data_IF_264511632969
#
_entry.id   IF_264511632969
#
_cell.length_a   1.000
_cell.length_b   1.000
_cell.length_c   1.000
_cell.angle_alpha   90.00
_cell.angle_beta   90.00
_cell.angle_gamma   90.00
#
_symmetry.space_group_name_H-M   'P 1'
#
loop_
_entity.id
_entity.type
_entity.pdbx_description
1 polymer ?
#
# COMPACT_ATOMS: atom_id res chain seq x y z
N UNK A 1 8.23 18.03 -23.49
CA UNK A 1 7.72 18.52 -24.40
C UNK A 1 6.99 17.99 -25.62
N UNK A 2 7.50 16.65 -26.13
CA UNK A 2 6.65 15.89 -27.36
C UNK A 2 5.51 15.16 -26.36
N UNK A 3 5.50 14.95 -24.97
CA UNK A 3 4.41 14.86 -24.34
C UNK A 3 3.15 15.91 -24.64
N UNK A 4 3.26 17.35 -24.10
CA UNK A 4 2.67 18.50 -24.38
C UNK A 4 2.13 18.58 -25.84
N UNK A 5 2.76 18.52 -26.47
CA UNK A 5 2.89 18.20 -27.67
C UNK A 5 1.47 18.04 -28.77
N UNK A 6 1.81 16.53 -27.79
CA UNK A 6 0.75 15.67 -28.55
C UNK A 6 -0.27 15.54 -27.65
N UNK A 7 -0.46 16.06 -26.67
CA UNK A 7 -1.58 16.08 -25.63
C UNK A 7 -2.87 17.79 -26.55
N UNK A 8 -1.76 18.87 -26.96
CA UNK A 8 -2.48 20.00 -27.77
C UNK A 8 -3.32 19.26 -29.18
N UNK A 9 -2.73 18.44 -29.76
CA UNK A 9 -3.75 17.30 -30.94
C UNK A 9 -4.83 16.83 -30.68
N UNK A 10 -4.46 16.13 -29.32
CA UNK A 10 -5.57 15.15 -28.90
C UNK A 10 -6.14 15.73 -27.88
N UNK A 11 -5.98 17.48 -27.64
CA UNK A 11 -7.63 17.56 -26.98
C UNK A 11 -8.68 17.97 -26.87
N UNK A 12 -9.83 17.76 -26.55
CA UNK A 12 -9.93 17.43 -24.52
C UNK A 12 -9.03 16.18 -23.96
N UNK A 13 -7.94 16.37 -23.37
CA UNK A 13 -7.37 15.00 -22.80
C UNK A 13 -6.66 15.29 -21.27
N UNK A 14 -6.48 14.01 -20.75
CA UNK A 14 -5.51 14.37 -19.30
C UNK A 14 -4.27 13.97 -19.78
N UNK A 15 -2.94 14.64 -19.34
CA UNK A 15 -1.66 13.94 -19.06
C UNK A 15 -2.14 13.61 -17.27
N UNK A 16 -1.20 12.45 -17.63
CA UNK A 16 -0.99 12.01 -15.97
C UNK A 16 0.43 11.56 -16.22
N UNK A 17 0.82 12.47 -14.53
CA UNK A 17 2.43 12.34 -14.26
C UNK A 17 2.53 11.48 -13.36
N UNK A 18 3.41 10.09 -13.27
CA UNK A 18 3.46 9.53 -12.03
C UNK A 18 4.61 10.03 -11.76
N UNK A 19 4.79 9.63 -9.91
CA UNK A 19 6.03 9.64 -9.47
C UNK A 19 6.72 11.30 -9.35
N UNK A 20 6.29 12.26 -9.65
CA UNK A 20 6.54 13.72 -10.34
C UNK A 20 7.96 13.72 -9.23
N UNK A 21 7.87 13.56 -8.15
CA UNK A 21 8.89 14.10 -7.20
C UNK A 21 10.17 13.38 -7.92
N UNK A 22 10.54 12.44 -8.90
CA UNK A 22 11.44 11.92 -9.94
C UNK A 22 12.00 13.08 -10.58
N UNK A 23 11.60 14.16 -10.84
CA UNK A 23 11.95 15.78 -11.60
C UNK A 23 11.30 16.70 -10.78
N UNK A 24 10.43 16.66 -9.78
CA UNK A 24 9.88 18.22 -9.15
C UNK A 24 10.80 18.16 -7.72
N UNK A 25 11.97 17.76 -7.61
CA UNK A 25 12.53 17.32 -6.33
C UNK A 25 13.29 19.12 -6.01
N UNK A 26 13.01 19.67 -4.92
CA UNK A 26 13.65 21.24 -4.70
C UNK A 26 15.01 20.96 -4.35
N UNK A 27 15.34 22.51 -5.03
CA UNK A 27 16.82 22.40 -5.09
C UNK A 27 17.81 22.20 -3.40
N UNK A 28 17.21 22.30 -2.53
CA UNK A 28 17.67 22.22 -1.36
C UNK A 28 18.06 20.78 -0.60
N UNK A 29 18.31 20.13 -1.51
CA UNK A 29 18.78 18.76 -1.19
C UNK A 29 20.54 18.84 -1.43
N UNK A 30 21.50 18.90 -0.48
CA UNK A 30 22.73 19.25 -0.18
C UNK A 30 23.81 18.12 -0.71
N UNK A 31 23.40 16.98 -1.59
CA UNK A 31 24.24 15.72 -2.44
C UNK A 31 24.35 16.28 -3.69
N UNK A 32 25.45 16.54 -4.13
CA UNK A 32 26.22 16.77 -5.46
C UNK A 32 25.66 15.73 -6.85
N UNK A 33 25.70 16.40 -7.77
CA UNK A 33 26.01 15.16 -9.35
C UNK A 33 24.93 14.37 -9.47
N UNK A 34 24.40 15.45 -10.44
CA UNK A 34 23.19 14.68 -11.05
C UNK A 34 21.64 16.02 -10.97
N UNK A 35 22.21 16.94 -10.80
CA UNK A 35 21.06 17.89 -10.38
C UNK A 35 20.86 18.62 -12.09
N UNK A 36 22.01 18.89 -13.05
CA UNK A 36 21.15 20.07 -13.98
C UNK A 36 20.82 19.51 -15.20
N UNK A 37 20.54 18.07 -14.87
CA UNK A 37 19.98 17.20 -15.79
C UNK A 37 17.99 17.57 -15.34
N UNK A 38 18.01 17.16 -14.01
CA UNK A 38 16.60 17.06 -13.30
C UNK A 38 16.06 18.64 -13.34
N UNK A 39 17.26 19.69 -12.71
CA UNK A 39 16.72 21.05 -13.26
C UNK A 39 16.57 21.32 -14.36
N UNK A 40 17.10 20.80 -15.81
CA UNK A 40 16.83 21.55 -16.77
C UNK A 40 15.03 20.76 -17.00
N UNK A 41 14.98 19.61 -16.61
CA UNK A 41 13.40 18.54 -17.06
C UNK A 41 12.63 19.16 -16.39
N UNK A 42 12.89 19.76 -15.10
CA UNK A 42 11.86 20.67 -14.32
C UNK A 42 11.83 21.92 -14.69
N UNK A 43 12.60 22.91 -15.00
CA UNK A 43 12.21 24.29 -15.62
C UNK A 43 11.96 23.56 -17.16
N UNK A 44 11.77 22.93 -17.95
CA UNK A 44 11.25 22.87 -19.43
C UNK A 44 9.57 22.39 -18.79
N UNK A 45 9.36 21.07 -17.72
CA UNK A 45 8.31 21.01 -17.03
C UNK A 45 6.92 22.40 -16.73
N UNK A 46 7.93 23.56 -15.93
CA UNK A 46 7.26 24.30 -15.93
C UNK A 46 6.78 25.46 -16.86
N UNK A 47 7.92 25.75 -18.05
CA UNK A 47 7.51 26.53 -18.62
C UNK A 47 6.72 25.66 -19.86
N UNK A 48 6.63 24.43 -20.15
CA UNK A 48 5.53 23.81 -20.73
C UNK A 48 3.84 24.05 -19.96
N UNK A 49 3.86 23.60 -19.08
CA UNK A 49 3.07 24.05 -18.41
C UNK A 49 2.11 25.82 -18.06
N UNK A 50 3.40 26.61 -18.16
CA UNK A 50 3.25 28.33 -17.91
C UNK A 50 2.67 28.51 -19.28
N UNK A 51 3.23 27.67 -20.92
CA UNK A 51 2.86 28.24 -21.89
C UNK A 51 1.36 27.58 -21.86
N UNK A 52 0.48 26.37 -21.25
CA UNK A 52 -0.20 26.03 -21.86
C UNK A 52 -1.73 27.00 -21.41
N UNK A 53 -2.79 26.75 -23.04
CA UNK A 53 -4.15 27.37 -22.98
C UNK A 53 -4.91 26.76 -21.72
N UNK A 54 -5.36 27.47 -20.76
CA UNK A 54 -6.08 26.71 -20.37
C UNK A 54 -8.27 26.04 -20.83
N UNK A 55 -7.93 26.81 -22.01
CA UNK A 55 -9.43 27.00 -22.84
C UNK A 55 -9.16 25.44 -23.92
N UNK A 56 -8.29 25.10 -23.78
CA UNK A 56 -8.33 23.80 -25.17
C UNK A 56 -8.34 22.41 -24.58
N UNK A 57 -9.08 22.86 -22.67
CA UNK A 57 -9.69 21.53 -22.56
C UNK A 57 -8.69 20.39 -21.86
N UNK A 58 -7.22 20.59 -21.46
CA UNK A 58 -5.94 20.10 -21.34
C UNK A 58 -6.35 19.86 -19.52
N UNK A 59 -6.32 18.63 -18.99
CA UNK A 59 -6.08 18.72 -17.60
C UNK A 59 -4.72 17.92 -17.46
N UNK A 60 -3.60 18.48 -16.32
CA UNK A 60 -2.67 17.81 -15.88
C UNK A 60 -2.76 17.34 -14.52
N UNK A 61 -2.67 16.06 -14.27
CA UNK A 61 -2.81 15.26 -13.03
C UNK A 61 -1.15 14.93 -12.66
N UNK A 62 -0.41 15.00 -11.43
CA UNK A 62 0.63 14.32 -11.01
C UNK A 62 0.56 13.24 -9.89
N UNK A 63 1.07 12.10 -9.47
CA UNK A 63 1.29 12.01 -7.88
C UNK A 63 2.21 11.57 -7.46
N UNK A 64 2.09 11.61 -6.62
CA UNK A 64 3.68 11.44 -5.55
C UNK A 64 3.21 11.21 -4.58
N UNK A 65 4.51 9.89 -3.74
CA UNK A 65 4.24 9.60 -2.44
C UNK A 65 5.33 10.27 -1.59
N UNK A 66 5.76 11.40 -2.05
CA UNK A 66 7.05 12.10 -1.11
C UNK A 66 6.12 13.54 -1.44
N UNK A 67 5.11 14.76 -1.36
CA UNK A 67 4.50 15.76 -1.30
C UNK A 67 6.04 17.02 -0.78
N UNK A 68 6.20 16.44 0.25
CA UNK A 68 7.49 17.26 1.14
C UNK A 68 8.30 17.65 0.37
N UNK A 69 8.89 16.87 -0.78
CA UNK A 69 10.20 17.11 -1.56
C UNK A 69 10.38 18.14 -2.61
N UNK A 70 8.85 18.09 -3.06
CA UNK A 70 8.43 18.95 -4.33
C UNK A 70 8.92 20.37 -4.02
N UNK A 71 8.99 20.78 -5.65
CA UNK A 71 9.53 22.36 -5.21
C UNK A 71 7.97 23.15 -5.43
N UNK A 72 8.40 24.03 -4.48
CA UNK A 72 7.62 24.71 -4.39
C UNK A 72 6.92 25.52 -5.54
N UNK A 73 7.90 25.42 -6.56
CA UNK A 73 7.17 26.26 -8.24
C UNK A 73 6.33 25.15 -8.57
N UNK A 74 6.00 24.02 -8.58
CA UNK A 74 4.99 23.36 -9.22
C UNK A 74 4.02 23.64 -8.53
N UNK A 75 3.92 24.28 -7.51
CA UNK A 75 2.80 23.80 -6.34
C UNK A 75 2.04 25.39 -6.43
N UNK A 76 2.37 26.33 -7.33
CA UNK A 76 1.92 28.03 -7.66
C UNK A 76 0.66 27.50 -8.58
N UNK A 77 -0.28 28.63 -8.44
CA UNK A 77 -1.30 29.18 -8.71
C UNK A 77 -1.05 29.06 -10.67
N UNK A 78 -1.94 28.04 -11.42
CA UNK A 78 -2.00 27.98 -12.59
C UNK A 78 -0.79 26.50 -13.05
N UNK A 79 -0.36 25.71 -12.06
CA UNK A 79 -0.05 24.96 -12.23
C UNK A 79 -0.51 23.70 -11.52
N UNK A 80 0.42 23.17 -9.96
CA UNK A 80 -1.05 22.23 -9.17
C UNK A 80 -1.07 22.90 -8.41
N UNK A 81 -2.39 23.54 -8.63
CA UNK A 81 -2.85 24.44 -7.52
C UNK A 81 -4.02 23.99 -6.67
N UNK A 82 -4.78 22.33 -7.38
CA UNK A 82 -4.73 21.56 -6.33
C UNK A 82 -4.58 20.47 -5.93
N UNK A 83 -4.55 19.97 -4.64
CA UNK A 83 -3.99 19.08 -4.03
C UNK A 83 -4.97 17.98 -3.60
N UNK A 84 -5.04 16.87 -3.85
CA UNK A 84 -6.02 15.72 -3.23
C UNK A 84 -5.21 14.49 -2.40
N UNK A 85 -5.43 14.91 -1.33
CA UNK A 85 -5.09 13.37 -0.69
C UNK A 85 -5.43 12.25 -0.62
N UNK A 86 -4.82 11.42 -0.95
CA UNK A 86 -5.43 9.82 -1.29
C UNK A 86 -4.72 9.01 0.28
N UNK A 87 -5.89 8.80 1.09
CA UNK A 87 -5.33 8.61 2.76
C UNK A 87 -5.82 7.27 2.30
N UNK A 88 -4.86 6.18 3.23
CA UNK A 88 -5.57 5.04 3.41
C UNK A 88 -7.00 4.10 3.91
N UNK A 89 -7.29 3.54 2.92
CA UNK A 89 -9.00 3.15 2.85
C UNK A 89 -9.07 2.41 4.26
N UNK A 90 -10.85 3.46 4.28
CA UNK A 90 -11.54 3.04 5.55
C UNK A 90 -11.75 1.35 5.57
N UNK A 91 -12.73 0.61 6.45
CA UNK A 91 -13.56 -0.85 6.36
C UNK A 91 -14.12 -0.85 5.40
N UNK A 92 -14.77 0.15 4.76
CA UNK A 92 -15.65 -0.13 3.68
C UNK A 92 -14.62 0.18 2.49
N UNK A 93 -13.71 1.04 2.35
CA UNK A 93 -13.15 1.28 1.09
C UNK A 93 -11.79 -0.05 0.96
N UNK A 94 -11.67 -0.80 1.78
CA UNK A 94 -10.98 -1.98 2.07
C UNK A 94 -11.74 -3.16 1.69
N UNK A 95 -13.12 -3.43 2.19
CA UNK A 95 -13.91 -3.99 1.82
C UNK A 95 -14.35 -3.76 -0.20
N UNK A 96 -14.76 -2.91 -0.66
CA UNK A 96 -14.85 -2.32 -2.07
C UNK A 96 -13.24 -3.04 -2.78
N UNK A 97 -12.08 -2.55 -2.27
CA UNK A 97 -11.32 -2.50 -2.84
C UNK A 97 -10.68 -4.40 -3.11
N UNK A 98 -10.95 -4.78 -2.19
CA UNK A 98 -11.16 -6.73 -2.12
C UNK A 98 -11.92 -7.53 -3.18
N UNK A 99 -13.03 -6.76 -2.90
CA UNK A 99 -13.95 -6.92 -4.34
C UNK A 99 -13.64 -7.01 -6.06
N UNK A 100 -13.23 -5.58 -5.88
CA UNK A 100 -12.49 -5.28 -6.85
C UNK A 100 -11.80 -6.49 -7.56
N UNK A 101 -10.78 -6.68 -6.66
CA UNK A 101 -9.25 -7.29 -7.07
C UNK A 101 -10.25 -8.76 -7.05
N UNK A 102 -11.18 -9.39 -5.94
CA UNK A 102 -11.63 -10.96 -5.85
C UNK A 102 -12.59 -11.02 -7.45
N UNK A 103 -13.17 -10.01 -8.88
CA UNK A 103 -13.55 -10.67 -9.07
C UNK A 103 -13.52 -11.01 -9.99
N UNK A 104 -12.21 -11.43 -10.86
CA UNK A 104 -11.56 -12.52 -11.69
C UNK A 104 -11.09 -13.86 -11.19
N UNK A 105 -11.22 -14.22 -9.39
CA UNK A 105 -11.09 -15.26 -8.60
C UNK A 105 -12.11 -15.79 -8.57
N UNK A 106 -11.89 -16.91 -8.90
CA UNK A 106 -12.52 -18.18 -8.19
C UNK A 106 -13.26 -18.15 -6.82
N UNK A 107 -13.81 -18.13 -6.28
CA UNK A 107 -13.62 -18.24 -4.58
C UNK A 107 -15.10 -19.40 -4.09
N UNK A 108 -14.85 -20.08 -3.07
CA UNK A 108 -15.86 -20.79 -2.68
C UNK A 108 -16.96 -20.34 -1.58
N UNK A 109 -17.80 -20.83 -1.12
CA UNK A 109 -18.74 -20.06 -0.10
C UNK A 109 -18.71 -19.77 1.18
N UNK A 110 -17.23 -20.40 1.75
CA UNK A 110 -16.75 -20.01 2.92
C UNK A 110 -16.00 -18.98 2.61
N UNK A 111 -16.06 -18.00 2.03
CA UNK A 111 -15.12 -16.47 1.95
C UNK A 111 -16.54 -15.75 2.77
N UNK A 112 -15.57 -14.84 3.37
CA UNK A 112 -16.23 -13.52 3.72
C UNK A 112 -15.18 -12.46 3.81
N UNK A 113 -15.31 -11.41 2.87
CA UNK A 113 -14.44 -10.60 2.49
C UNK A 113 -14.58 -9.31 3.71
N UNK A 114 -15.57 -9.08 4.38
CA UNK A 114 -15.40 -8.64 5.50
C UNK A 114 -14.74 -8.27 6.53
N UNK A 115 -14.81 -10.02 6.73
CA UNK A 115 -14.10 -10.49 7.92
C UNK A 115 -12.62 -10.14 7.40
N UNK A 116 -12.45 -10.57 6.46
CA UNK A 116 -10.88 -10.37 5.87
C UNK A 116 -10.59 -8.42 5.82
N UNK A 117 -11.76 -7.67 5.71
CA UNK A 117 -11.40 -6.04 5.55
C UNK A 117 -11.10 -5.79 6.92
N UNK A 118 -11.87 -6.22 7.71
CA UNK A 118 -11.81 -6.30 9.64
C UNK A 118 -10.32 -6.34 9.82
N UNK A 119 -9.33 -8.34 9.56
CA UNK A 119 -8.65 -8.33 9.82
C UNK A 119 -7.14 -7.51 9.37
N UNK A 120 -7.55 -6.84 8.31
CA UNK A 120 -6.20 -5.76 7.43
C UNK A 120 -6.38 -4.21 7.61
N UNK A 121 -6.56 -3.88 8.92
CA UNK A 121 -6.67 -2.74 9.61
C UNK A 121 -5.56 -1.90 9.08
N UNK A 122 -5.34 -0.83 8.68
CA UNK A 122 -4.45 -0.13 7.79
C UNK A 122 -3.40 -0.26 6.71
N UNK A 123 -4.07 -1.41 6.35
CA UNK A 123 -3.41 -1.57 4.77
C UNK A 123 -4.08 -1.04 3.57
N UNK A 124 -3.21 -1.10 2.93
CA UNK A 124 -3.36 -0.01 1.56
C UNK A 124 -3.49 -1.00 0.32
N UNK A 125 -4.22 -0.20 -0.71
CA UNK A 125 -4.56 -0.93 -1.87
C UNK A 125 -3.86 -1.96 -2.46
N UNK A 126 -2.66 -1.82 -2.57
CA UNK A 126 -1.55 -2.69 -3.14
C UNK A 126 -1.41 -3.98 -2.47
N UNK A 127 -1.36 -3.57 -0.69
CA UNK A 127 -1.67 -4.69 -0.14
C UNK A 127 -2.70 -6.02 -0.01
N UNK A 128 -3.91 -5.36 -0.21
CA UNK A 128 -5.38 -5.38 -0.18
C UNK A 128 -5.46 -6.09 -1.85
N UNK A 129 -4.84 -5.97 -2.65
CA UNK A 129 -4.72 -6.79 -4.01
C UNK A 129 -3.46 -7.87 -4.01
N UNK A 130 -2.80 -7.78 -3.57
CA UNK A 130 -1.89 -8.46 -3.18
C UNK A 130 -1.86 -9.95 -2.31
N UNK A 131 -3.34 -9.21 -1.01
CA UNK A 131 -3.63 -10.73 -0.90
C UNK A 131 -4.57 -11.62 -1.55
N UNK A 132 -5.18 -11.14 -1.85
CA UNK A 132 -5.94 -11.98 -3.30
C UNK A 132 -5.43 -12.87 -3.82
N UNK A 133 -3.83 -12.33 -4.29
CA UNK A 133 -3.21 -13.15 -5.73
C UNK A 133 -2.37 -14.01 -4.44
N UNK A 134 -1.98 -13.78 -3.48
CA UNK A 134 -1.48 -15.05 -2.77
C UNK A 134 -2.77 -15.89 -2.45
N UNK A 135 -3.68 -15.51 -2.04
CA UNK A 135 -4.38 -16.71 -1.45
C UNK A 135 -5.39 -17.63 -2.69
N UNK A 136 -5.14 -16.66 -4.13
CA UNK A 136 -4.94 -17.80 -4.85
C UNK A 136 -3.88 -18.37 -5.60
N UNK A 137 -2.76 -18.05 -5.25
CA UNK A 137 -1.41 -18.80 -5.37
C UNK A 137 -1.21 -20.31 -4.10
N UNK A 138 -1.96 -19.77 -3.23
CA UNK A 138 -2.28 -20.66 -1.90
C UNK A 138 -3.23 -22.19 -2.42
N UNK A 139 -4.41 -21.73 -3.04
CA UNK A 139 -5.40 -22.15 -3.14
C UNK A 139 -4.75 -23.77 -4.53
N UNK A 140 -3.57 -23.21 -5.68
CA UNK A 140 -3.21 -23.79 -6.78
C UNK A 140 -2.15 -24.35 -6.14
N UNK A 141 -1.32 -24.12 -5.26
CA UNK A 141 -0.80 -25.20 -4.49
C UNK A 141 -1.01 -26.21 -3.97
N UNK A 142 -2.28 -26.15 -3.46
CA UNK A 142 -3.01 -27.45 -2.89
C UNK A 142 -3.83 -27.89 -3.82
N UNK A 143 -3.27 -27.68 -4.87
CA UNK A 143 -4.50 -28.43 -5.85
C UNK A 143 -5.74 -28.01 -6.24
N UNK A 144 -6.09 -27.10 -5.84
CA UNK A 144 -7.85 -26.57 -5.46
C UNK A 144 -7.76 -25.79 -6.73
N UNK A 145 -9.42 -25.58 -6.90
CA UNK A 145 -9.42 -24.81 -8.07
C UNK A 145 -10.19 -22.99 -7.47
N UNK A 146 -10.56 -23.29 -6.40
CA UNK A 146 -11.33 -21.80 -5.61
C UNK A 146 -10.48 -21.61 -4.04
N UNK A 147 -10.33 -20.19 -4.20
CA UNK A 147 -9.66 -20.11 -3.01
C UNK A 147 -11.14 -20.33 -1.78
N UNK A 148 -10.17 -20.77 -0.50
CA UNK A 148 -10.93 -20.37 0.73
C UNK A 148 -11.20 -19.34 1.59
N UNK A 149 -11.57 -19.16 2.28
CA UNK A 149 -11.50 -18.23 3.69
C UNK A 149 -10.05 -18.48 4.41
N UNK A 150 -9.72 -19.58 4.10
CA UNK A 150 -8.43 -19.87 5.07
C UNK A 150 -7.25 -19.38 4.00
N UNK A 151 -7.15 -19.77 3.07
CA UNK A 151 -6.44 -18.96 2.13
C UNK A 151 -6.31 -17.53 2.00
N UNK A 152 -7.19 -16.91 2.12
CA UNK A 152 -7.13 -15.46 2.85
C UNK A 152 -6.31 -14.87 4.09
N UNK A 153 -6.92 -15.46 4.98
CA UNK A 153 -6.35 -15.64 5.73
C UNK A 153 -4.73 -15.93 6.08
N UNK A 154 -4.63 -16.86 5.74
CA UNK A 154 -3.31 -17.34 5.70
C UNK A 154 -2.18 -16.22 4.10
N UNK A 155 -2.89 -15.30 3.50
CA UNK A 155 -2.80 -14.33 3.08
C UNK A 155 -2.21 -13.31 3.61
N UNK A 156 -2.94 -12.94 4.28
CA UNK A 156 -3.40 -11.99 5.25
C UNK A 156 -1.92 -11.87 6.44
N UNK A 157 -1.69 -12.54 6.17
CA UNK A 157 -0.37 -12.92 7.77
C UNK A 157 0.25 -13.00 6.67
N UNK A 158 1.46 -13.16 5.39
CA UNK A 158 1.94 -13.85 4.12
C UNK A 158 2.41 -12.18 4.34
N UNK A 159 1.65 -11.57 3.66
CA UNK A 159 1.58 -9.70 3.42
C UNK A 159 1.76 -8.81 4.50
N UNK A 160 0.97 -8.91 5.69
CA UNK A 160 1.06 -8.02 7.58
C UNK A 160 2.35 -8.36 7.62
N UNK A 161 3.00 -9.64 8.20
CA UNK A 161 4.39 -10.18 8.89
C UNK A 161 4.91 -10.80 7.74
N UNK A 162 5.03 -11.29 6.67
CA UNK A 162 5.79 -12.11 6.01
C UNK A 162 5.74 -13.48 5.51
N UNK A 163 6.58 -14.28 5.31
CA UNK A 163 6.91 -15.65 5.26
C UNK A 163 7.44 -16.24 6.39
N UNK A 164 6.57 -17.38 6.44
CA UNK A 164 7.57 -18.26 7.74
C UNK A 164 9.09 -18.75 6.98
N UNK A 165 9.51 -18.58 8.27
CA UNK A 165 11.43 -18.84 8.23
C UNK A 165 11.61 -20.32 8.58
N UNK A 166 11.17 -20.98 7.24
CA UNK A 166 11.34 -22.62 7.39
C UNK A 166 13.05 -23.18 7.97
N UNK A 167 13.72 -22.52 7.61
CA UNK A 167 15.03 -22.62 8.08
C UNK A 167 15.61 -22.31 9.23
N UNK A 168 14.82 -21.39 10.43
CA UNK A 168 15.14 -21.12 11.66
C UNK A 168 14.91 -21.67 12.44
N UNK A 169 15.48 -23.21 13.07
CA UNK A 169 15.38 -23.17 14.18
C UNK A 169 15.76 -22.88 15.25
N UNK A 170 14.55 -22.61 16.46
CA UNK A 170 15.08 -22.07 17.49
C UNK A 170 15.19 -22.59 18.84
N UNK A 171 16.15 -22.85 19.54
CA UNK A 171 16.52 -23.62 21.00
C UNK A 171 14.91 -23.60 21.59
N UNK A 172 15.11 -24.59 22.64
CA UNK A 172 14.19 -24.96 23.49
C UNK A 172 14.11 -23.52 24.32
N UNK A 173 15.14 -22.81 24.77
CA UNK A 173 15.36 -21.53 25.55
C UNK A 173 14.66 -20.41 24.87
N UNK A 174 15.10 -19.93 23.61
CA UNK A 174 14.55 -19.31 22.72
C UNK A 174 12.94 -19.03 22.51
N UNK A 175 12.43 -20.15 22.27
CA UNK A 175 10.73 -20.90 22.07
C UNK A 175 9.97 -20.62 23.75
N UNK A 176 11.04 -20.72 24.30
CA UNK A 176 10.18 -20.33 26.17
C UNK A 176 10.27 -19.28 26.05
N UNK A 177 11.52 -18.38 25.65
CA UNK A 177 11.83 -16.81 26.02
C UNK A 177 10.51 -15.73 25.33
N UNK A 178 10.30 -16.53 23.83
CA UNK A 178 9.55 -15.68 22.84
C UNK A 178 8.21 -16.18 23.10
N UNK A 179 7.54 -17.59 23.81
CA UNK A 179 6.19 -17.53 24.22
C UNK A 179 6.14 -16.86 25.14
N UNK A 180 6.70 -16.66 26.36
CA UNK A 180 6.52 -15.49 27.59
C UNK A 180 6.32 -14.55 27.05
N UNK A 181 6.50 -13.79 25.79
CA UNK A 181 7.06 -12.47 25.50
C UNK A 181 5.26 -12.21 24.97
N UNK A 182 5.38 -13.13 23.76
CA UNK A 182 3.78 -13.41 23.25
C UNK A 182 2.91 -13.20 24.65
N UNK A 183 2.66 -14.33 24.91
CA UNK A 183 2.06 -14.78 25.75
C UNK A 183 1.36 -13.23 27.00
N UNK A 184 2.80 -12.66 27.03
CA UNK A 184 2.50 -11.76 27.99
C UNK A 184 1.82 -10.67 27.30
N UNK A 185 2.34 -10.42 26.02
CA UNK A 185 1.56 -9.23 25.48
C UNK A 185 0.03 -9.47 25.08
N UNK A 186 -0.65 -10.99 25.06
CA UNK A 186 -1.82 -11.20 24.49
C UNK A 186 -2.59 -11.40 25.64
N UNK A 187 -1.68 -11.33 27.03
CA UNK A 187 -2.46 -11.62 28.50
C UNK A 187 -2.81 -9.90 28.67
N UNK A 188 -2.13 -9.16 28.68
CA UNK A 188 -2.06 -7.66 29.31
C UNK A 188 -3.25 -7.04 28.38
N UNK A 189 -3.26 -7.40 26.61
CA UNK A 189 -4.46 -6.74 25.71
C UNK A 189 -5.88 -7.67 26.27
N UNK A 190 -5.83 -8.75 26.63
CA UNK A 190 -7.41 -9.41 27.23
C UNK A 190 -7.82 -9.06 28.34
N UNK A 191 -7.14 -8.63 29.15
CA UNK A 191 -7.10 -8.11 30.40
C UNK A 191 -7.58 -6.40 30.25
N UNK A 192 -7.16 -5.74 29.15
CA UNK A 192 -7.42 -4.06 28.72
C UNK A 192 -9.05 -3.99 28.61
N UNK A 193 -9.76 -3.29 28.53
CA UNK A 193 -10.91 -2.90 28.09
C UNK A 193 -11.21 -1.58 27.01
N UNK A 194 -10.16 -1.67 27.16
CA UNK A 194 -9.84 -0.45 25.70
C UNK A 194 -8.77 -1.40 24.55
N UNK A 195 -8.46 -2.46 24.72
CA UNK A 195 -7.67 -3.04 23.62
C UNK A 195 -8.21 -4.05 22.75
N UNK A 196 -8.17 -3.99 21.50
CA UNK A 196 -8.65 -5.04 20.63
C UNK A 196 -8.06 -6.38 20.76
N UNK A 197 -9.16 -7.34 20.59
CA UNK A 197 -9.44 -8.63 20.97
C UNK A 197 -8.11 -9.51 20.41
N UNK A 198 -7.62 -10.49 20.98
CA UNK A 198 -7.05 -11.71 20.67
C UNK A 198 -7.29 -12.49 19.56
N UNK A 199 -6.80 -12.39 18.44
CA UNK A 199 -7.46 -13.52 17.48
C UNK A 199 -6.37 -14.45 17.22
N UNK A 200 -5.11 -14.14 17.56
CA UNK A 200 -4.09 -15.39 17.35
C UNK A 200 -2.79 -14.90 18.10
N UNK A 201 -1.96 -15.94 18.31
CA UNK A 201 -0.74 -15.96 19.07
C UNK A 201 0.43 -16.90 18.43
N UNK A 202 1.48 -16.44 17.86
CA UNK A 202 2.06 -17.68 16.95
C UNK A 202 3.97 -17.12 17.76
N UNK A 203 4.61 -18.06 17.98
CA UNK A 203 6.05 -17.92 17.94
C UNK A 203 6.94 -18.54 16.91
N UNK A 204 6.37 -19.04 15.77
CA UNK A 204 6.83 -19.24 14.47
C UNK A 204 7.25 -17.70 14.07
N UNK A 205 8.82 -17.67 13.67
CA UNK A 205 9.75 -16.44 13.12
C UNK A 205 9.22 -16.30 11.56
N UNK A 206 9.21 -14.95 11.51
CA UNK A 206 9.28 -14.28 10.37
C UNK A 206 9.96 -13.65 9.20
N UNK A 207 9.81 -13.49 7.79
CA UNK A 207 10.66 -12.98 7.03
C UNK A 207 10.83 -11.81 7.39
N UNK A 208 9.95 -10.81 7.94
CA UNK A 208 10.12 -9.49 8.38
C UNK A 208 10.71 -9.29 9.62
N UNK A 209 10.82 -9.95 10.26
CA UNK A 209 12.38 -10.30 11.62
C UNK A 209 11.28 -10.22 12.89
N UNK A 210 9.92 -10.73 12.52
CA UNK A 210 9.55 -11.20 13.86
C UNK A 210 9.73 -12.53 14.07
N UNK A 211 9.83 -12.64 15.79
CA UNK A 211 9.75 -13.96 15.60
C UNK A 211 8.53 -14.58 16.60
N UNK A 212 7.68 -14.38 17.06
CA UNK A 212 6.76 -14.39 17.38
C UNK A 212 5.51 -12.90 16.85
N UNK A 213 4.12 -13.01 17.23
CA UNK A 213 3.78 -11.92 17.09
C UNK A 213 1.99 -12.49 17.78
N UNK A 214 1.32 -11.39 18.18
CA UNK A 214 0.06 -11.40 18.58
C UNK A 214 -0.79 -10.87 17.82
N UNK A 215 -1.99 -11.03 17.24
CA UNK A 215 -2.59 -10.71 15.68
C UNK A 215 -3.83 -9.89 16.62
N UNK A 216 -4.41 -8.71 16.39
CA UNK A 216 -5.50 -8.20 16.87
C UNK A 216 -6.50 -7.79 15.73
N UNK A 217 -7.45 -8.12 15.95
CA UNK A 217 -8.90 -7.56 14.98
C UNK A 217 -9.56 -7.08 15.86
N UNK A 218 -9.94 -5.68 15.54
CA UNK A 218 -10.89 -4.44 15.94
C UNK A 218 -12.52 -5.45 15.77
N UNK A 219 -13.44 -5.16 16.84
CA UNK A 219 -14.55 -5.95 16.76
C UNK A 219 -15.63 -4.92 16.18
N UNK A 220 -15.15 -3.55 16.02
CA UNK A 220 -16.10 -2.31 15.40
C UNK A 220 -15.31 -1.50 14.93
N UNK A 221 -15.14 -0.12 13.86
CA UNK A 221 -15.09 0.99 13.27
C UNK A 221 -15.91 1.52 12.94
#
# INVERSE_FOLDING_TARGET
>A
RDLFKEAEKNAPCIIFIDEIDAIGRSRDSKYGGGNEEREQTLNQLLSEMDGFDGKKGIIILAATNRPEILDKALLRPGRFDRRIIVDKPDLKGRVNILKVHAKDVLMDETVDLDAIALATSGAVGADLANMINEAAINAVKEGREFVSQKDLFSAVEVVLVGKEKKDRIMSKEERKIVSYHEVGHALVSALQKNSEPVQKITIVPRTMGALGYVMHVPEDE
#
